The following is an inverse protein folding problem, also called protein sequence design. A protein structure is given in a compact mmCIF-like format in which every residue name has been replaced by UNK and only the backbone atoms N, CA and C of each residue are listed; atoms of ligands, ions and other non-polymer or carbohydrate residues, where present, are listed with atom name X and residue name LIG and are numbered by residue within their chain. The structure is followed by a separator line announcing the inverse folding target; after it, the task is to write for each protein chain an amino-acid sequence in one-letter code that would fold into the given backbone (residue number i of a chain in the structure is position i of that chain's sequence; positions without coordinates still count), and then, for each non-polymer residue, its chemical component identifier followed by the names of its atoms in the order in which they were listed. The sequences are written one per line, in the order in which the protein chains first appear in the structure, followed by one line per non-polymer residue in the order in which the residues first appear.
data_IF_440286716739
#
_entry.id   IF_440286716739
#
_cell.length_a   1.000
_cell.length_b   1.000
_cell.length_c   1.000
_cell.angle_alpha   90.00
_cell.angle_beta   90.00
_cell.angle_gamma   90.00
#
_symmetry.space_group_name_H-M   'P 1'
#
loop_
_entity.id
_entity.type
_entity.pdbx_description
1 polymer ?
#
# COMPACT_ATOMS: atom_id res chain seq x y z
N UNK A 1 5.23 -29.06 -1.03
CA UNK A 1 4.07 -29.26 -1.03
C UNK A 1 3.05 -27.90 -0.87
N UNK A 2 3.26 -26.59 -1.21
CA UNK A 2 2.66 -25.87 -0.96
C UNK A 2 1.60 -25.71 -0.69
N UNK A 3 0.66 -25.08 0.19
CA UNK A 3 -0.50 -25.03 0.84
C UNK A 3 -1.22 -23.66 0.06
N UNK A 4 -2.25 -24.05 -0.88
CA UNK A 4 -2.87 -23.07 -1.48
C UNK A 4 -3.36 -22.21 -0.40
N UNK A 5 -3.28 -20.55 0.27
CA UNK A 5 -3.41 -20.01 0.77
C UNK A 5 -5.09 -19.30 0.25
N UNK A 6 -5.92 -20.11 0.12
CA UNK A 6 -7.36 -19.78 0.18
C UNK A 6 -8.15 -18.98 1.49
N UNK A 7 -8.17 -17.54 1.39
CA UNK A 7 -8.82 -16.98 2.72
C UNK A 7 -8.09 -16.30 3.63
N UNK A 8 -8.36 -15.28 4.12
CA UNK A 8 -7.76 -15.00 5.58
C UNK A 8 -7.80 -16.08 6.75
N UNK A 9 -8.66 -16.51 6.37
CA UNK A 9 -8.76 -17.64 8.06
C UNK A 9 -7.79 -18.71 7.75
N UNK A 10 -6.96 -18.55 6.64
CA UNK A 10 -5.93 -19.68 6.14
C UNK A 10 -4.43 -19.04 6.59
N UNK A 11 -4.45 -17.52 6.06
CA UNK A 11 -3.41 -16.94 6.38
C UNK A 11 -3.22 -16.37 7.66
N UNK A 12 -4.14 -16.54 8.36
CA UNK A 12 -3.73 -16.55 10.23
C UNK A 12 -3.75 -17.55 10.24
N UNK A 13 -3.84 -18.94 9.94
CA UNK A 13 -3.52 -20.29 10.41
C UNK A 13 -1.85 -20.65 10.06
N UNK A 14 -1.25 -20.45 8.69
CA UNK A 14 -0.08 -20.61 8.26
C UNK A 14 1.14 -19.77 8.74
N UNK A 15 0.30 -18.48 9.10
CA UNK A 15 1.32 -17.28 9.28
C UNK A 15 0.78 -16.75 10.87
N UNK A 16 0.88 -17.23 11.42
CA UNK A 16 0.50 -17.16 13.28
C UNK A 16 1.02 -15.00 13.55
N UNK A 17 -0.13 -14.44 13.99
CA UNK A 17 0.09 -13.00 14.24
C UNK A 17 0.18 -12.14 12.75
N UNK A 18 0.51 -12.69 11.45
CA UNK A 18 0.61 -11.95 10.49
C UNK A 18 -0.27 -10.61 10.41
N UNK A 19 -1.62 -11.20 10.53
CA UNK A 19 -2.69 -10.47 10.25
C UNK A 19 -2.61 -9.38 11.21
N UNK A 20 -2.07 -9.40 12.77
CA UNK A 20 -2.04 -8.11 13.50
C UNK A 20 -1.20 -7.54 13.08
N UNK A 21 0.13 -7.94 12.51
CA UNK A 21 1.25 -7.16 12.76
C UNK A 21 0.69 -6.46 11.54
N UNK A 22 0.56 -6.41 10.80
CA UNK A 22 -0.18 -5.92 9.21
C UNK A 22 -1.19 -4.36 9.93
N UNK A 23 -2.12 -4.98 10.64
CA UNK A 23 -2.63 -3.98 11.18
C UNK A 23 -2.20 -3.24 12.14
N UNK A 24 -1.25 -3.25 13.01
CA UNK A 24 -0.55 -2.40 13.40
C UNK A 24 0.54 -1.86 12.77
N UNK A 25 0.77 -2.21 11.36
CA UNK A 25 2.21 -1.37 10.67
C UNK A 25 1.55 -0.34 10.20
N UNK A 26 -0.11 -0.99 9.79
CA UNK A 26 -0.90 0.46 8.77
C UNK A 26 -1.02 1.46 10.05
N UNK A 27 -1.65 1.19 11.38
CA UNK A 27 -2.03 2.17 12.17
C UNK A 27 -0.85 2.97 12.56
N UNK A 28 0.69 2.63 12.78
CA UNK A 28 1.12 3.60 12.94
C UNK A 28 2.76 3.91 12.50
N UNK A 29 2.71 3.37 10.57
CA UNK A 29 3.75 3.95 9.87
C UNK A 29 3.71 5.66 9.80
N UNK A 30 2.43 6.38 9.78
CA UNK A 30 2.73 7.85 9.52
C UNK A 30 2.79 8.07 11.06
N UNK A 31 2.46 7.65 12.28
CA UNK A 31 2.83 8.19 13.51
C UNK A 31 3.80 9.14 13.93
N UNK A 32 5.02 8.98 13.63
CA UNK A 32 6.32 9.39 13.68
C UNK A 32 6.46 10.84 12.89
N UNK A 33 5.93 10.91 11.67
CA UNK A 33 5.86 11.87 10.62
C UNK A 33 4.43 13.25 11.10
N UNK A 34 3.33 12.42 12.32
CA UNK A 34 2.11 13.22 12.39
C UNK A 34 1.23 13.28 13.92
N UNK A 35 2.14 12.32 14.20
CA UNK A 35 1.80 11.68 15.78
C UNK A 35 0.21 11.91 15.95
N UNK A 36 -0.37 11.05 15.02
CA UNK A 36 -1.57 10.63 14.50
C UNK A 36 -1.71 9.49 14.29
N UNK A 37 -2.68 8.49 15.18
CA UNK A 37 -2.56 6.66 14.89
C UNK A 37 -4.01 6.90 13.50
N UNK A 38 -3.61 6.19 12.32
CA UNK A 38 -4.24 5.68 11.32
C UNK A 38 -5.67 5.27 11.69
N UNK A 39 -7.21 5.77 11.51
CA UNK A 39 -8.15 5.33 12.15
C UNK A 39 -8.29 4.17 11.13
N UNK A 40 -7.97 2.54 11.38
CA UNK A 40 -8.79 1.53 10.94
C UNK A 40 -10.27 1.30 10.88
N UNK A 41 -10.76 1.36 9.72
CA UNK A 41 -12.62 1.08 9.73
C UNK A 41 -12.32 -0.68 10.65
N UNK A 42 -13.28 -0.35 11.93
CA UNK A 42 -13.42 -1.59 12.28
C UNK A 42 -12.32 -2.65 13.03
N UNK A 43 -11.57 -2.64 11.88
CA UNK A 43 -10.37 -3.33 12.66
C UNK A 43 -10.52 -4.93 11.47
N UNK A 44 -10.83 -5.11 10.99
CA UNK A 44 -11.65 -6.47 10.74
C UNK A 44 -10.99 -6.78 9.53
N UNK A 45 -10.47 -8.03 8.96
CA UNK A 45 -10.03 -9.01 7.83
C UNK A 45 -11.47 -8.76 7.38
N UNK A 46 -11.84 -8.39 5.80
CA UNK A 46 -12.98 -9.19 4.72
C UNK A 46 -12.49 -9.98 4.34
N UNK A 47 -13.46 -11.04 3.71
CA UNK A 47 -12.51 -11.89 3.16
C UNK A 47 -12.85 -11.84 1.96
N UNK A 48 -12.06 -12.64 0.97
CA UNK A 48 -11.85 -12.34 -0.21
C UNK A 48 -12.92 -12.68 -0.97
N UNK A 49 -14.01 -12.83 -0.93
CA UNK A 49 -15.09 -11.96 -1.92
C UNK A 49 -15.48 -10.53 -1.95
N UNK A 50 -15.38 -10.37 -0.59
CA UNK A 50 -15.67 -9.00 -0.31
C UNK A 50 -14.72 -8.39 -0.79
N UNK A 51 -13.70 -8.52 -0.85
CA UNK A 51 -12.27 -8.16 -1.57
C UNK A 51 -12.76 -8.02 -3.41
N UNK A 52 -13.00 -9.25 -3.97
CA UNK A 52 -13.62 -9.28 -5.36
C UNK A 52 -14.32 -8.22 -5.60
N UNK A 53 -15.38 -8.35 -4.72
CA UNK A 53 -16.86 -6.93 -4.93
C UNK A 53 -16.09 -5.75 -4.40
N UNK A 54 -15.10 -5.15 -5.04
CA UNK A 54 -14.66 -3.73 -5.02
C UNK A 54 -14.08 -3.78 -6.57
N UNK A 55 -15.50 -3.86 -7.84
CA UNK A 55 -15.09 -3.92 -8.79
C UNK A 55 -15.35 -2.06 -9.68
N UNK A 56 -16.03 -1.16 -8.22
CA UNK A 56 -15.94 0.22 -8.61
C UNK A 56 -14.72 0.57 -8.75
N UNK A 57 -13.57 0.63 -8.29
CA UNK A 57 -12.15 1.17 -8.74
C UNK A 57 -11.98 0.76 -10.31
N UNK A 58 -12.47 -0.29 -10.51
CA UNK A 58 -11.77 -0.90 -11.64
C UNK A 58 -12.70 -0.51 -12.89
N UNK A 59 -13.89 -0.03 -12.55
CA UNK A 59 -14.98 0.55 -13.64
C UNK A 59 -14.92 2.25 -13.64
N UNK A 60 -14.32 2.75 -12.54
CA UNK A 60 -14.10 4.12 -12.39
C UNK A 60 -12.91 4.42 -13.60
N UNK A 61 -11.52 3.50 -12.94
CA UNK A 61 -10.48 3.46 -13.88
C UNK A 61 -10.54 3.44 -15.28
N UNK A 62 -11.22 2.94 -15.93
CA UNK A 62 -11.15 2.62 -16.97
C UNK A 62 -12.41 3.49 -18.03
N UNK A 63 -13.42 4.20 -16.76
CA UNK A 63 -14.03 5.42 -17.08
C UNK A 63 -12.69 6.70 -17.64
N UNK A 64 -12.31 6.97 -16.21
CA UNK A 64 -10.90 7.84 -16.50
C UNK A 64 -9.96 7.52 -17.51
N UNK A 65 -10.04 6.30 -17.73
CA UNK A 65 -8.55 6.29 -18.99
C UNK A 65 -9.09 6.63 -20.26
N UNK A 66 -10.62 6.34 -20.47
CA UNK A 66 -10.81 6.43 -22.18
C UNK A 66 -10.82 8.10 -22.03
N UNK A 67 -11.30 8.85 -21.25
CA UNK A 67 -11.53 10.76 -20.79
C UNK A 67 -9.83 11.09 -21.42
N UNK A 68 -8.71 10.05 -20.58
CA UNK A 68 -7.52 10.64 -20.50
C UNK A 68 -7.08 10.08 -22.18
N UNK A 69 -7.47 8.91 -22.48
CA UNK A 69 -7.12 8.68 -23.78
C UNK A 69 -7.22 10.21 -25.04
N UNK A 70 -8.55 10.00 -24.52
CA UNK A 70 -9.13 11.16 -25.65
C UNK A 70 -8.19 12.44 -25.80
N UNK A 71 -7.59 13.01 -24.79
CA UNK A 71 -6.87 13.72 -24.34
C UNK A 71 -5.29 13.78 -24.88
N UNK A 72 -5.04 12.04 -24.64
CA UNK A 72 -3.46 12.02 -24.81
C UNK A 72 -3.64 11.33 -26.53
N UNK A 73 -4.25 11.54 -27.06
CA UNK A 73 -4.11 10.68 -28.63
C UNK A 73 -3.60 12.71 -29.20
N UNK A 74 -4.27 13.93 -28.27
CA UNK A 74 -3.89 15.22 -29.30
C UNK A 74 -2.24 15.84 -28.76
N UNK A 75 -1.91 14.88 -28.10
CA UNK A 75 -0.32 14.95 -27.61
C UNK A 75 0.92 14.76 -28.30
N UNK A 76 1.81 15.34 -29.04
CA UNK A 76 3.18 14.72 -29.03
C UNK A 76 4.14 14.13 -28.21
N UNK A 77 4.11 13.01 -28.17
CA UNK A 77 4.77 12.12 -27.05
C UNK A 77 6.23 12.51 -27.17
N UNK A 78 6.66 12.53 -28.22
CA UNK A 78 8.00 12.95 -28.16
C UNK A 78 7.95 14.17 -27.39
N UNK A 79 7.39 15.08 -27.62
CA UNK A 79 8.29 16.56 -26.44
C UNK A 79 7.50 16.39 -25.27
N UNK A 80 7.19 15.46 -24.79
CA UNK A 80 6.91 14.72 -23.19
C UNK A 80 7.92 14.57 -22.56
N UNK A 81 7.93 13.39 -23.70
CA UNK A 81 9.88 12.85 -23.61
C UNK A 81 11.03 13.42 -23.13
N UNK A 82 11.29 14.24 -24.20
CA UNK A 82 12.20 15.22 -24.80
C UNK A 82 12.60 16.40 -23.45
N UNK A 83 11.37 16.64 -22.58
CA UNK A 83 11.23 17.84 -21.83
C UNK A 83 11.12 17.38 -20.19
N UNK A 84 11.59 16.14 -20.56
CA UNK A 84 11.63 14.93 -18.87
C UNK A 84 13.09 15.49 -18.32
N UNK A 85 13.79 15.58 -17.23
CA UNK A 85 14.95 15.62 -16.84
C UNK A 85 15.69 14.42 -17.65
N UNK A 86 17.13 14.91 -17.55
CA UNK A 86 17.94 13.74 -17.91
C UNK A 86 18.08 12.46 -16.62
N UNK A 87 18.26 11.51 -16.99
CA UNK A 87 18.45 10.09 -15.70
C UNK A 87 19.16 10.69 -15.21
N UNK A 88 18.78 10.67 -13.65
CA UNK A 88 19.94 11.29 -12.48
C UNK A 88 20.54 9.78 -12.14
N UNK A 89 21.59 10.24 -11.69
CA UNK A 89 22.35 9.09 -10.93
C UNK A 89 21.80 8.75 -9.50
N UNK A 90 21.51 7.64 -9.46
CA UNK A 90 21.39 7.34 -8.12
C UNK A 90 21.56 8.80 -6.81
N UNK A 91 20.17 8.07 -6.24
CA UNK A 91 20.00 9.22 -5.11
C UNK A 91 21.01 7.97 -3.90
N UNK A 92 21.91 9.17 -3.15
CA UNK A 92 22.37 8.84 -1.98
C UNK A 92 21.47 7.98 -0.93
N UNK A 93 21.48 6.90 0.03
CA UNK A 93 20.93 6.98 0.60
C UNK A 93 20.56 7.54 2.00
N UNK A 94 19.75 7.94 2.69
CA UNK A 94 19.39 8.33 3.13
C UNK A 94 20.01 7.86 4.84
N UNK A 95 20.49 8.99 5.84
CA UNK A 95 21.53 8.31 6.62
C UNK A 95 20.88 7.92 8.05
N UNK A 96 19.47 8.41 7.77
CA UNK A 96 18.39 7.79 8.79
C UNK A 96 17.22 6.57 8.64
N UNK A 97 17.56 6.04 7.44
CA UNK A 97 16.61 5.07 6.94
C UNK A 97 16.93 3.93 7.65
N UNK A 98 18.05 3.86 8.40
CA UNK A 98 18.29 2.78 9.57
C UNK A 98 17.89 2.73 10.69
N UNK A 99 17.15 3.82 10.90
CA UNK A 99 16.59 4.27 12.54
C UNK A 99 15.55 3.50 13.11
N UNK A 100 15.26 2.65 13.97
CA UNK A 100 14.54 1.81 14.63
C UNK A 100 13.71 3.17 15.26
N UNK A 101 12.26 2.89 14.97
CA UNK A 101 11.14 3.67 15.91
C UNK A 101 10.32 2.64 16.48
N UNK A 102 10.57 2.67 17.87
CA UNK A 102 10.27 2.05 19.20
C UNK A 102 8.44 2.72 19.37
N UNK A 103 7.27 2.52 19.01
CA UNK A 103 6.45 2.94 19.10
C UNK A 103 5.53 2.70 20.80
N UNK A 104 5.60 3.21 21.70
CA UNK A 104 4.89 2.84 23.21
C UNK A 104 3.40 2.46 23.08
N UNK A 105 2.85 2.65 21.68
CA UNK A 105 1.40 2.57 21.24
C UNK A 105 1.00 0.57 21.11
N UNK A 106 2.13 -0.26 21.15
CA UNK A 106 2.16 -1.45 21.52
C UNK A 106 2.68 -2.17 22.40
N UNK A 107 2.40 -2.26 23.89
CA UNK A 107 2.71 -2.61 24.56
C UNK A 107 3.46 -4.20 24.87
N UNK A 108 3.04 -5.13 23.50
CA UNK A 108 3.34 -6.29 23.62
C UNK A 108 3.53 -7.37 22.57
N UNK A 109 4.75 -6.20 21.56
CA UNK A 109 4.94 -6.70 20.28
C UNK A 109 6.52 -7.35 20.48
N UNK A 110 7.45 -7.48 21.84
CA UNK A 110 8.34 -7.24 21.90
C UNK A 110 8.94 -8.91 22.95
N UNK A 111 7.97 -9.00 23.84
CA UNK A 111 7.69 -9.94 25.07
C UNK A 111 7.56 -11.38 24.22
#
# INVERSE_FOLDING_TARGET
MMEKLTGNCRCGRAFPRTLNATREWFRIYKYQLARKLMPLLDGEYKDKDFAHKKPALHSTQKATMKELLTQLTRLKWSKVVDSLPALGSAADEPEDLQKWHLSRACPGFFT
#
